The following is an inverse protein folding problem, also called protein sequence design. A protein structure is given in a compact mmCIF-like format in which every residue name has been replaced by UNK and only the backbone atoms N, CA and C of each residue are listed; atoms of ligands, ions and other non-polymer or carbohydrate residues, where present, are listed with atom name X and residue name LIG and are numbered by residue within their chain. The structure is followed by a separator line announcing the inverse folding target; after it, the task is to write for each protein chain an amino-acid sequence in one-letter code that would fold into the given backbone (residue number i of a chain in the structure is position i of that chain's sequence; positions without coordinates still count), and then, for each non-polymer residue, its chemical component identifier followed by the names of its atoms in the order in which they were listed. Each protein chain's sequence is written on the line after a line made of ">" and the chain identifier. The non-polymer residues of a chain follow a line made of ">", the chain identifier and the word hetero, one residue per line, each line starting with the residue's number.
data_IF_497728724127
#
_entry.id   IF_497728724127
#
_cell.length_a   1.000
_cell.length_b   1.000
_cell.length_c   1.000
_cell.angle_alpha   90.00
_cell.angle_beta   90.00
_cell.angle_gamma   90.00
#
_symmetry.space_group_name_H-M   'P 1'
#
loop_
_entity.id
_entity.type
_entity.pdbx_description
1 polymer ?
#
# COMPACT_ATOMS: atom_id res chain seq x y z
N UNK A 1 -6.20 -22.56 53.35
CA UNK A 1 -7.46 -23.05 52.06
C UNK A 1 -6.80 -22.31 50.91
N UNK A 2 -6.25 -20.88 51.04
CA UNK A 2 -6.18 -19.73 49.89
C UNK A 2 -4.53 -20.20 49.68
N UNK A 3 -4.11 -20.65 50.04
CA UNK A 3 -2.56 -21.30 50.16
C UNK A 3 -2.60 -22.67 48.63
N UNK A 4 -3.51 -23.04 48.51
CA UNK A 4 -3.76 -23.92 47.41
C UNK A 4 -4.27 -23.37 46.37
N UNK A 5 -5.28 -22.56 46.52
CA UNK A 5 -6.21 -21.60 45.31
C UNK A 5 -5.39 -21.10 44.50
N UNK A 6 -4.58 -20.44 45.33
CA UNK A 6 -3.62 -19.24 44.52
C UNK A 6 -2.72 -19.82 43.39
N UNK A 7 -1.56 -20.93 44.00
CA UNK A 7 -1.25 -21.25 42.59
C UNK A 7 -1.96 -22.38 41.72
N UNK A 8 -2.92 -22.46 42.21
CA UNK A 8 -3.81 -23.45 40.55
C UNK A 8 -4.36 -22.56 39.89
N UNK A 9 -4.62 -20.77 40.46
CA UNK A 9 -5.18 -19.75 39.48
C UNK A 9 -4.06 -19.69 38.59
N UNK A 10 -3.19 -19.45 39.54
CA UNK A 10 -2.06 -18.85 38.53
C UNK A 10 -1.11 -19.98 37.35
N UNK A 11 -1.21 -21.04 37.76
CA UNK A 11 -1.13 -22.23 36.31
C UNK A 11 -1.52 -21.84 35.67
N UNK A 12 -3.21 -21.71 35.80
CA UNK A 12 -4.43 -22.25 34.78
C UNK A 12 -4.07 -21.01 33.96
N UNK A 13 -3.84 -19.47 34.58
CA UNK A 13 -3.88 -18.48 33.98
C UNK A 13 -2.48 -18.15 33.10
N UNK A 14 -1.42 -18.72 33.37
CA UNK A 14 -0.20 -18.80 32.34
C UNK A 14 -0.06 -20.04 31.65
N UNK A 15 -0.57 -21.19 31.64
CA UNK A 15 -1.44 -22.36 30.84
C UNK A 15 -2.14 -21.84 29.89
N UNK A 16 -3.19 -21.11 30.07
CA UNK A 16 -4.09 -20.69 29.28
C UNK A 16 -4.16 -19.50 28.38
N UNK A 17 -3.54 -18.32 29.41
CA UNK A 17 -3.28 -17.16 29.24
C UNK A 17 -2.18 -17.18 28.43
N UNK A 18 -0.89 -17.49 27.91
CA UNK A 18 0.09 -17.82 27.09
C UNK A 18 -0.34 -17.99 26.00
N UNK A 19 -0.94 -19.35 25.63
CA UNK A 19 -1.61 -19.93 24.23
C UNK A 19 -2.56 -19.09 23.87
N UNK A 20 -3.61 -18.88 24.57
CA UNK A 20 -4.36 -17.62 24.33
C UNK A 20 -3.70 -16.46 23.62
N UNK A 21 -2.83 -15.52 24.56
CA UNK A 21 -2.28 -14.75 23.76
C UNK A 21 -1.27 -14.82 22.40
N UNK A 22 -0.55 -16.05 22.21
CA UNK A 22 0.03 -16.31 21.19
C UNK A 22 -0.93 -16.41 19.84
N UNK A 23 -2.05 -16.95 20.29
CA UNK A 23 -3.55 -17.54 19.30
C UNK A 23 -3.92 -15.98 18.86
N UNK A 24 -3.93 -15.18 19.74
CA UNK A 24 -4.75 -13.68 19.74
C UNK A 24 -4.11 -12.95 18.56
N UNK A 25 -2.59 -12.82 18.51
CA UNK A 25 -1.97 -12.08 18.03
C UNK A 25 -1.53 -12.88 16.63
N UNK A 26 -1.65 -14.27 16.52
CA UNK A 26 -1.76 -15.16 15.37
C UNK A 26 -2.96 -14.52 14.19
N UNK A 27 -3.94 -14.93 14.93
CA UNK A 27 -5.10 -14.48 14.58
C UNK A 27 -5.18 -12.90 13.77
N UNK A 28 -4.73 -11.98 15.09
CA UNK A 28 -4.58 -10.49 14.37
C UNK A 28 -3.72 -10.65 13.15
N UNK A 29 -2.47 -11.48 12.98
CA UNK A 29 -1.72 -11.51 11.96
C UNK A 29 -2.27 -11.90 11.33
N UNK A 30 -2.83 -12.82 10.84
CA UNK A 30 -3.67 -13.64 9.57
C UNK A 30 -4.85 -12.82 8.86
N UNK A 31 -5.54 -11.74 10.25
CA UNK A 31 -6.51 -11.09 9.55
C UNK A 31 -5.70 -9.72 9.12
N UNK A 32 -4.37 -9.35 9.36
CA UNK A 32 -3.62 -7.83 9.07
C UNK A 32 -2.66 -8.26 7.25
N UNK A 33 -2.96 -9.56 7.93
CA UNK A 33 -1.79 -9.47 6.17
C UNK A 33 -2.66 -9.78 4.82
N UNK A 34 -4.43 -9.61 4.90
CA UNK A 34 -5.17 -10.04 3.91
C UNK A 34 -4.72 -8.29 3.28
N UNK A 35 -4.26 -7.56 3.41
CA UNK A 35 -4.07 -6.40 2.91
C UNK A 35 -2.95 -6.50 1.60
N UNK A 36 -2.71 -7.50 1.26
CA UNK A 36 -1.59 -7.41 -0.16
C UNK A 36 -2.95 -7.14 -1.32
N UNK A 37 -3.98 -7.79 -1.01
CA UNK A 37 -3.90 -7.73 -2.59
C UNK A 37 -5.05 -6.38 -2.98
N UNK A 38 -5.48 -5.82 -1.34
CA UNK A 38 -6.38 -4.41 -1.05
C UNK A 38 -4.86 -3.43 -1.75
N UNK A 39 -4.13 -3.74 -1.16
CA UNK A 39 -2.87 -2.44 -1.32
C UNK A 39 -2.30 -2.67 -3.00
N UNK A 40 -2.39 -3.40 -3.42
CA UNK A 40 -2.08 -3.70 -5.37
C UNK A 40 -3.60 -3.19 -5.99
N UNK A 41 -4.92 -2.99 -5.18
CA UNK A 41 -5.54 -2.40 -6.17
C UNK A 41 -5.60 -1.13 -5.94
N UNK A 42 -5.34 -0.55 -4.99
CA UNK A 42 -4.92 1.20 -4.66
C UNK A 42 -3.91 1.61 -4.86
N UNK A 43 -2.80 0.80 -5.46
CA UNK A 43 -1.68 1.02 -6.54
C UNK A 43 -2.61 0.77 -8.07
N UNK A 44 -2.93 0.49 -8.14
CA UNK A 44 -3.90 0.51 -9.73
C UNK A 44 -4.75 1.11 -9.89
N UNK A 45 -5.34 1.30 -8.87
CA UNK A 45 -6.59 3.10 -9.22
C UNK A 45 -5.76 4.40 -8.70
N UNK A 46 -4.29 4.15 -8.48
CA UNK A 46 -3.86 5.93 -8.01
C UNK A 46 -3.04 5.86 -9.39
N UNK A 47 -2.36 4.66 -9.79
CA UNK A 47 -1.89 4.77 -11.43
C UNK A 47 -2.68 4.76 -12.52
N UNK A 48 -4.11 4.52 -12.74
CA UNK A 48 -5.28 4.47 -13.30
C UNK A 48 -5.39 6.26 -13.25
N UNK A 49 -5.95 7.22 -12.00
CA UNK A 49 -5.92 8.26 -11.51
C UNK A 49 -4.78 9.29 -12.00
N UNK A 50 -3.74 8.90 -11.61
CA UNK A 50 -2.31 9.63 -12.43
C UNK A 50 -2.34 9.79 -13.97
N UNK A 51 -3.00 8.68 -14.59
CA UNK A 51 -2.52 8.90 -15.78
C UNK A 51 -4.06 9.59 -16.52
N UNK A 52 -4.93 9.56 -16.26
CA UNK A 52 -6.18 10.37 -16.22
C UNK A 52 -5.48 11.63 -16.01
N UNK A 53 -5.40 12.24 -14.70
CA UNK A 53 -4.71 13.94 -14.03
C UNK A 53 -3.57 14.42 -15.85
N UNK A 54 -2.62 13.07 -16.07
CA UNK A 54 -1.58 13.44 -17.30
C UNK A 54 -2.74 13.95 -18.65
N UNK A 55 -3.70 13.41 -18.86
CA UNK A 55 -3.88 13.40 -20.12
C UNK A 55 -4.99 14.96 -19.89
N UNK A 56 -5.44 15.25 -18.22
CA UNK A 56 -6.24 16.20 -18.22
C UNK A 56 -5.31 17.88 -19.00
N UNK A 57 -4.19 17.75 -18.14
CA UNK A 57 -2.84 18.03 -18.20
C UNK A 57 -2.38 18.61 -19.38
N UNK A 58 -2.19 17.67 -20.00
CA UNK A 58 -1.89 17.92 -21.73
C UNK A 58 -2.94 18.87 -22.39
N UNK A 59 -3.96 18.98 -22.43
CA UNK A 59 -5.31 19.32 -22.40
C UNK A 59 -5.32 21.26 -22.29
N UNK A 60 -5.46 21.41 -21.01
CA UNK A 60 -4.60 22.41 -20.33
C UNK A 60 -3.88 22.95 -20.87
N UNK A 61 -2.49 22.45 -20.64
CA UNK A 61 -1.29 23.34 -21.37
C UNK A 61 -1.62 23.65 -22.97
N UNK A 62 -2.32 22.77 -23.44
CA UNK A 62 -3.09 23.33 -24.96
C UNK A 62 -3.43 24.44 -24.31
N UNK A 63 -4.53 24.83 -23.46
CA UNK A 63 -5.32 25.75 -23.71
C UNK A 63 -4.65 26.73 -23.19
N UNK A 64 -3.37 26.81 -22.55
CA UNK A 64 -2.68 28.00 -21.62
C UNK A 64 -1.85 28.38 -22.76
N UNK A 65 -1.10 27.29 -23.46
CA UNK A 65 -0.43 28.10 -25.05
C UNK A 65 -0.97 28.72 -26.23
N UNK A 66 -2.84 28.28 -26.12
CA UNK A 66 -3.45 29.10 -26.83
C UNK A 66 -4.23 30.78 -26.35
N UNK A 67 -3.73 30.97 -24.89
CA UNK A 67 -4.42 32.10 -24.09
C UNK A 67 -2.79 32.79 -23.77
N UNK A 68 -1.79 32.11 -24.52
CA UNK A 68 -0.67 32.52 -23.77
C UNK A 68 0.75 32.35 -24.43
N UNK A 69 0.75 33.09 -25.65
CA UNK A 69 2.46 33.06 -26.69
C UNK A 69 3.78 32.47 -26.37
N UNK A 70 4.07 32.84 -24.98
CA UNK A 70 5.40 33.25 -24.51
C UNK A 70 5.26 31.26 -23.72
N UNK A 71 4.40 31.11 -23.14
CA UNK A 71 4.02 29.85 -22.58
C UNK A 71 4.64 28.84 -23.73
N UNK A 72 6.00 28.27 -22.89
CA UNK A 72 6.59 26.66 -23.46
C UNK A 72 5.71 25.75 -22.74
N UNK A 73 5.56 24.91 -23.32
CA UNK A 73 4.86 23.45 -22.39
C UNK A 73 6.16 22.43 -21.43
N UNK A 74 5.44 22.55 -20.84
CA UNK A 74 6.76 21.60 -19.68
C UNK A 74 6.81 19.78 -20.79
N UNK A 75 8.07 19.64 -21.64
CA UNK A 75 8.00 18.18 -22.07
C UNK A 75 8.40 17.43 -21.02
N UNK A 76 7.43 17.45 -19.82
CA UNK A 76 7.79 15.83 -19.24
C UNK A 76 7.18 15.23 -19.99
N UNK A 77 7.35 14.16 -19.79
CA UNK A 77 6.88 12.80 -20.02
C UNK A 77 5.93 12.02 -21.61
N UNK A 78 6.95 12.57 -22.54
CA UNK A 78 6.39 12.09 -24.15
C UNK A 78 7.64 11.15 -24.36
N UNK A 79 8.75 10.71 -23.44
CA UNK A 79 10.03 9.22 -23.65
C UNK A 79 9.48 8.44 -22.84
N UNK A 80 8.32 7.50 -23.31
CA UNK A 80 8.50 6.30 -22.94
C UNK A 80 9.21 5.61 -23.95
N UNK A 81 10.24 5.74 -24.25
CA UNK A 81 10.94 4.98 -24.95
C UNK A 81 11.46 3.63 -23.95
N UNK A 82 10.15 2.35 -24.17
CA UNK A 82 11.31 1.21 -23.25
C UNK A 82 12.26 0.86 -23.37
N UNK A 83 13.26 1.36 -22.78
CA UNK A 83 14.85 0.84 -23.09
C UNK A 83 14.55 -0.51 -23.20
N UNK A 84 15.48 -1.23 -24.39
CA UNK A 84 15.21 -2.53 -24.21
C UNK A 84 16.23 -2.81 -23.26
N UNK A 85 15.78 -3.80 -22.46
CA UNK A 85 16.57 -4.64 -21.61
C UNK A 85 17.61 -5.44 -21.98
N UNK A 86 18.76 -5.06 -22.81
CA UNK A 86 19.67 -5.76 -23.01
C UNK A 86 20.18 -6.55 -21.64
N UNK A 87 19.29 -7.79 -21.61
CA UNK A 87 20.41 -8.41 -20.65
C UNK A 87 21.71 -9.30 -21.31
N UNK A 88 22.61 -8.79 -20.39
CA UNK A 88 23.74 -9.37 -20.83
C UNK A 88 24.23 -10.26 -19.93
N UNK A 89 24.56 -11.58 -20.57
CA UNK A 89 24.86 -12.75 -20.07
C UNK A 89 26.13 -12.63 -19.75
#
# INVERSE_FOLDING_TARGET
>A
MEDFLLPVLVVGMLFIGLPWLIMHYLTKWKTASSLTNEDEALLDNLHDTARRLEERLITIERIIAADNPDFRPHRGATDSDPAPYRRSN
#
